data_IF_994258526390
#
_entry.id   IF_994258526390
#
_cell.length_a   1.000
_cell.length_b   1.000
_cell.length_c   1.000
_cell.angle_alpha   90.00
_cell.angle_beta   90.00
_cell.angle_gamma   90.00
#
_symmetry.space_group_name_H-M   'P 1'
#
loop_
_entity.id
_entity.type
_entity.pdbx_description
1 polymer ?
#
# COMPACT_ATOMS: atom_id res chain seq x y z
N UNK A 1 7.86 -15.15 -3.50
CA UNK A 1 7.51 -13.81 -3.77
C UNK A 1 5.95 -13.81 -3.38
N UNK A 2 5.01 -12.93 -2.26
CA UNK A 2 3.74 -13.48 -1.92
C UNK A 2 2.49 -12.43 -2.96
N UNK A 3 3.16 -11.41 -3.45
CA UNK A 3 2.22 -10.42 -4.10
C UNK A 3 3.15 -9.00 -4.74
N UNK A 4 2.67 -8.10 -5.01
CA UNK A 4 2.82 -6.94 -5.52
C UNK A 4 1.87 -6.51 -4.48
N UNK A 5 2.11 -4.80 -4.82
CA UNK A 5 1.31 -3.69 -3.47
C UNK A 5 0.69 -3.11 -4.94
N UNK A 6 -0.78 -2.96 -4.38
CA UNK A 6 -1.34 -2.13 -5.34
C UNK A 6 -0.94 -0.73 -6.26
N UNK A 7 -1.02 -1.13 -7.78
CA UNK A 7 -0.28 0.45 -8.49
C UNK A 7 -0.56 1.48 -8.00
N UNK A 8 -1.78 1.94 -7.07
CA UNK A 8 -2.28 3.12 -6.89
C UNK A 8 -1.47 3.98 -5.88
N UNK A 9 -1.07 2.91 -5.33
CA UNK A 9 -0.54 3.26 -3.37
C UNK A 9 1.41 3.01 -3.93
N UNK A 10 1.94 2.47 -4.73
CA UNK A 10 2.99 1.91 -4.74
C UNK A 10 3.86 2.61 -5.15
N UNK A 11 3.52 3.84 -5.67
CA UNK A 11 4.38 5.41 -5.49
C UNK A 11 4.41 5.73 -4.07
N UNK A 12 3.68 6.07 -3.28
CA UNK A 12 3.65 6.51 -2.25
C UNK A 12 3.96 5.78 -1.08
N UNK A 13 3.99 4.55 -0.87
CA UNK A 13 4.34 3.46 -0.24
C UNK A 13 5.85 3.74 -0.27
N UNK A 14 6.54 3.64 -1.58
CA UNK A 14 7.95 3.70 -1.87
C UNK A 14 8.36 5.05 -1.61
N UNK A 15 7.69 6.17 -1.55
CA UNK A 15 8.30 7.42 -1.10
C UNK A 15 8.21 7.62 0.34
N UNK A 16 7.42 6.91 1.54
CA UNK A 16 7.12 7.26 2.56
C UNK A 16 7.94 5.98 2.97
N UNK A 17 8.68 4.87 2.74
CA UNK A 17 9.91 4.01 3.02
C UNK A 17 10.87 4.66 2.87
N UNK A 18 11.28 5.70 1.70
CA UNK A 18 12.49 6.61 1.58
C UNK A 18 12.77 7.23 2.13
N UNK A 19 11.53 8.03 2.24
CA UNK A 19 11.63 9.75 2.97
C UNK A 19 11.67 9.55 4.97
N UNK A 20 10.78 8.75 5.48
CA UNK A 20 10.89 8.88 6.57
C UNK A 20 11.45 7.52 7.48
N UNK A 21 11.85 7.94 8.35
CA UNK A 21 12.98 7.46 9.64
C UNK A 21 11.93 6.20 10.06
N UNK A 22 10.98 6.07 9.93
CA UNK A 22 10.18 5.18 10.46
C UNK A 22 10.11 3.82 10.09
N UNK A 23 9.67 3.18 11.19
CA UNK A 23 9.17 1.52 11.11
C UNK A 23 8.15 0.98 9.91
N UNK A 24 8.37 0.48 9.01
CA UNK A 24 7.44 0.34 7.95
C UNK A 24 7.39 -1.29 8.40
N UNK A 25 6.29 -1.79 8.43
CA UNK A 25 5.75 -3.25 8.77
C UNK A 25 4.82 -3.98 8.28
N UNK A 26 4.68 -4.81 7.91
CA UNK A 26 3.35 -5.79 7.19
C UNK A 26 3.09 -6.57 8.00
N UNK A 27 1.77 -7.27 8.45
CA UNK A 27 1.49 -8.08 9.00
C UNK A 27 0.38 -8.97 7.97
N UNK A 28 0.13 -9.87 7.79
CA UNK A 28 -0.63 -11.33 7.20
C UNK A 28 -1.41 -11.28 7.91
N UNK A 29 -2.92 -10.30 7.80
CA UNK A 29 -4.07 -10.86 9.06
C UNK A 29 -4.84 -12.16 8.67
N UNK A 30 -5.10 -12.23 6.97
CA UNK A 30 -5.29 -13.43 6.26
C UNK A 30 -4.83 -13.94 5.27
N UNK A 31 -4.99 -15.50 4.98
CA UNK A 31 -4.83 -16.34 4.36
C UNK A 31 -6.02 -17.26 3.58
N UNK A 32 -6.30 -16.72 2.42
CA UNK A 32 -7.48 -17.59 1.72
C UNK A 32 -6.45 -18.37 0.69
N UNK A 33 -7.00 -19.91 1.40
CA UNK A 33 -6.66 -21.17 0.46
C UNK A 33 -6.55 -21.22 -0.91
N UNK A 34 -6.58 -22.15 -1.56
CA UNK A 34 -6.72 -22.70 -2.97
C UNK A 34 -8.34 -22.88 -2.79
N UNK A 35 -9.38 -22.94 -3.24
CA UNK A 35 -9.59 -22.26 -4.85
C UNK A 35 -8.94 -20.59 -5.17
N UNK A 36 -8.87 -19.96 -4.04
CA UNK A 36 -8.64 -18.80 -4.32
C UNK A 36 -7.70 -18.15 -5.25
N UNK A 37 -7.93 -17.03 -5.96
CA UNK A 37 -6.84 -16.65 -7.08
C UNK A 37 -5.75 -16.22 -6.55
N UNK A 38 -4.20 -16.83 -6.65
CA UNK A 38 -2.99 -16.20 -5.78
C UNK A 38 -2.87 -15.19 -5.36
N UNK A 39 -3.13 -13.92 -6.21
CA UNK A 39 -2.95 -12.50 -6.02
C UNK A 39 -4.35 -11.95 -5.00
N UNK A 40 -5.47 -13.15 -4.71
CA UNK A 40 -6.23 -12.50 -3.59
C UNK A 40 -5.81 -13.67 -2.72
N UNK A 41 -4.71 -14.44 -2.38
CA UNK A 41 -4.60 -15.68 -0.80
C UNK A 41 -4.19 -14.46 0.25
N UNK A 42 -3.62 -13.45 0.35
CA UNK A 42 -2.88 -12.95 1.79
C UNK A 42 -3.72 -11.40 1.63
N UNK A 43 -4.55 -11.34 2.75
CA UNK A 43 -4.51 -9.84 3.44
C UNK A 43 -3.55 -9.63 3.84
N UNK A 44 -3.12 -8.28 4.13
CA UNK A 44 -1.95 -7.84 5.09
C UNK A 44 -2.37 -6.76 5.57
N UNK A 45 -2.56 -6.50 6.39
CA UNK A 45 -1.97 -4.96 7.36
C UNK A 45 -0.67 -4.40 6.80
N UNK A 46 -0.50 -3.21 6.68
CA UNK A 46 0.43 -2.31 6.88
C UNK A 46 0.61 -0.87 7.55
N UNK A 47 1.75 -1.17 8.31
CA UNK A 47 1.79 -0.25 9.54
C UNK A 47 2.89 0.86 8.99
N UNK A 48 3.59 1.96 9.45
CA UNK A 48 4.38 3.20 9.28
C UNK A 48 4.02 4.56 9.64
N UNK A 49 5.01 4.90 9.47
CA UNK A 49 5.04 6.48 9.75
C UNK A 49 5.31 7.33 8.98
N UNK A 50 4.33 8.48 8.20
CA UNK A 50 4.94 9.42 7.32
C UNK A 50 4.91 10.60 7.43
N UNK A 51 5.77 11.65 8.08
CA UNK A 51 5.22 13.18 8.64
C UNK A 51 5.09 13.76 7.00
N UNK A 52 4.63 15.04 7.22
CA UNK A 52 3.95 16.04 6.42
C UNK A 52 3.02 15.20 4.85
N UNK A 53 2.52 14.23 5.08
CA UNK A 53 2.01 13.36 4.03
C UNK A 53 0.33 13.45 4.40
N UNK A 54 -0.38 14.17 3.41
CA UNK A 54 -1.95 14.06 3.18
C UNK A 54 -2.05 13.05 2.07
N UNK A 55 -3.28 12.19 2.39
CA UNK A 55 -3.15 10.97 1.60
C UNK A 55 -4.06 11.46 0.68
N UNK A 56 -4.03 10.77 -0.49
CA UNK A 56 -4.73 10.95 -1.86
C UNK A 56 -4.47 12.67 -2.29
N UNK A 57 -3.12 13.55 -2.33
CA UNK A 57 -2.99 14.64 -2.47
C UNK A 57 -2.58 14.79 -3.65
N UNK A 58 -2.17 13.98 -4.31
CA UNK A 58 -1.86 13.87 -5.58
C UNK A 58 -3.02 14.21 -6.71
N UNK A 59 -2.25 14.82 -8.31
CA UNK A 59 -3.47 14.88 -9.12
C UNK A 59 -3.81 13.42 -9.48
N UNK A 60 -3.48 12.69 -9.10
CA UNK A 60 -4.08 11.30 -9.89
C UNK A 60 -5.51 10.80 -9.00
N UNK A 61 -5.26 11.90 -7.76
CA UNK A 61 -6.31 11.20 -6.79
C UNK A 61 -7.17 12.39 -6.71
N UNK A 62 -7.47 13.52 -7.59
CA UNK A 62 -8.28 14.75 -7.64
C UNK A 62 -9.57 14.55 -8.39
N UNK A 63 -10.48 14.76 -8.13
CA UNK A 63 -11.22 14.90 -9.39
C UNK A 63 -11.16 15.58 -10.68
N UNK A 64 -11.31 14.95 -11.78
CA UNK A 64 -11.16 15.62 -13.03
C UNK A 64 -12.33 17.13 -13.32
N UNK A 65 -11.55 18.14 -12.45
CA UNK A 65 -12.70 19.44 -12.92
C UNK A 65 -12.31 19.68 -14.47
N UNK A 66 -13.70 19.99 -14.75
CA UNK A 66 -13.30 20.72 -16.45
C UNK A 66 -13.34 22.08 -16.15
#
# INVERSE_FOLDING_TARGET
>A
MIGWTPRYIVCELARAMTESSGEYAAHVVRVNPPPSPMTQRVLIEMRGHWDGYEPMESADFQPLID
#
